data_IF_050113306086
#
_entry.id   IF_050113306086
#
_cell.length_a   1.000
_cell.length_b   1.000
_cell.length_c   1.000
_cell.angle_alpha   90.00
_cell.angle_beta   90.00
_cell.angle_gamma   90.00
#
_symmetry.space_group_name_H-M   'P 1'
#
loop_
_entity.id
_entity.type
_entity.pdbx_description
1 polymer ?
#
# COMPACT_ATOMS: atom_id res chain seq x y z
N UNK A 1 -14.54 -76.69 19.02
CA UNK A 1 -13.84 -77.71 17.39
C UNK A 1 -15.40 -77.46 17.03
N UNK A 2 -15.74 -76.65 15.62
CA UNK A 2 -14.86 -76.18 14.37
C UNK A 2 -15.72 -75.17 13.70
N UNK A 3 -14.90 -73.99 13.79
CA UNK A 3 -15.30 -72.84 13.39
C UNK A 3 -14.61 -72.70 12.10
N UNK A 4 -15.17 -73.32 10.65
CA UNK A 4 -14.55 -73.34 9.52
C UNK A 4 -15.65 -73.90 8.37
N UNK A 5 -16.85 -73.38 7.80
CA UNK A 5 -17.23 -73.31 6.42
C UNK A 5 -17.90 -72.28 5.60
N UNK A 6 -17.80 -71.24 6.38
CA UNK A 6 -18.36 -69.77 5.25
C UNK A 6 -17.66 -68.48 4.97
N UNK A 7 -16.90 -68.93 4.57
CA UNK A 7 -15.89 -67.25 4.16
C UNK A 7 -15.32 -67.85 2.13
N UNK A 8 -16.40 -68.13 1.50
CA UNK A 8 -15.99 -67.86 0.27
C UNK A 8 -17.64 -67.84 -1.12
N UNK A 9 -18.06 -67.26 -0.59
CA UNK A 9 -19.01 -66.37 -1.37
C UNK A 9 -19.25 -65.24 -1.65
N UNK A 10 -18.24 -64.14 -1.81
CA UNK A 10 -18.08 -62.61 -1.47
C UNK A 10 -17.51 -61.85 -2.59
N UNK A 11 -17.10 -62.43 -3.95
CA UNK A 11 -16.64 -61.99 -4.55
C UNK A 11 -17.17 -62.40 -6.08
N UNK A 12 -18.23 -61.75 -6.79
CA UNK A 12 -18.19 -61.98 -7.88
C UNK A 12 -19.57 -61.74 -8.22
N UNK A 13 -20.31 -60.23 -7.85
CA UNK A 13 -21.97 -59.66 -8.11
C UNK A 13 -21.13 -58.01 -8.05
N UNK A 14 -20.56 -57.01 -8.86
CA UNK A 14 -20.73 -56.07 -8.98
C UNK A 14 -19.54 -55.38 -9.98
N UNK A 15 -19.91 -56.17 -11.81
CA UNK A 15 -19.01 -55.07 -12.79
C UNK A 15 -20.44 -55.37 -13.86
N UNK A 16 -20.99 -54.64 -13.56
CA UNK A 16 -21.72 -53.98 -15.19
C UNK A 16 -22.33 -52.92 -14.70
N UNK A 17 -22.06 -51.43 -15.04
CA UNK A 17 -22.43 -50.26 -15.26
C UNK A 17 -21.40 -49.27 -15.87
N UNK A 18 -20.87 -49.38 -17.33
CA UNK A 18 -20.33 -48.28 -18.22
C UNK A 18 -21.23 -47.49 -18.06
N UNK A 19 -20.61 -45.88 -17.35
CA UNK A 19 -21.34 -44.72 -17.89
C UNK A 19 -19.96 -44.34 -18.83
N UNK A 20 -20.32 -44.03 -19.73
CA UNK A 20 -19.60 -43.02 -20.41
C UNK A 20 -19.76 -41.39 -20.06
N UNK A 21 -18.24 -41.48 -20.03
CA UNK A 21 -18.39 -39.71 -19.88
C UNK A 21 -17.65 -38.93 -20.92
N UNK A 22 -19.09 -38.71 -21.83
CA UNK A 22 -18.68 -37.20 -22.79
C UNK A 22 -17.96 -36.40 -21.90
N UNK A 23 -17.00 -36.11 -22.98
CA UNK A 23 -16.08 -34.24 -22.79
C UNK A 23 -17.12 -33.55 -22.53
N UNK A 24 -17.74 -32.68 -20.97
CA UNK A 24 -18.44 -31.49 -20.90
C UNK A 24 -17.60 -30.60 -21.22
N UNK A 25 -18.06 -29.54 -22.53
CA UNK A 25 -17.32 -28.62 -23.21
C UNK A 25 -17.85 -27.66 -21.70
N UNK A 26 -17.00 -27.20 -20.86
CA UNK A 26 -16.85 -26.03 -20.16
C UNK A 26 -16.87 -24.68 -20.80
N UNK A 27 -18.01 -24.16 -20.86
CA UNK A 27 -18.34 -22.93 -21.40
C UNK A 27 -18.96 -22.12 -20.15
N UNK A 28 -18.18 -21.45 -19.59
CA UNK A 28 -18.27 -19.98 -19.64
C UNK A 28 -17.21 -19.21 -17.93
N UNK A 29 -17.09 -18.28 -18.59
CA UNK A 29 -15.79 -17.36 -17.62
C UNK A 29 -16.79 -16.99 -16.39
N UNK A 30 -16.25 -17.30 -14.97
CA UNK A 30 -16.47 -16.61 -13.88
C UNK A 30 -15.65 -15.42 -14.14
N UNK A 31 -15.50 -14.50 -13.15
CA UNK A 31 -15.29 -13.25 -13.38
C UNK A 31 -13.78 -13.88 -11.78
N UNK A 32 -13.00 -13.97 -12.42
CA UNK A 32 -12.13 -14.14 -11.02
C UNK A 32 -11.37 -12.58 -10.52
N UNK A 33 -11.68 -12.14 -9.44
CA UNK A 33 -10.80 -11.08 -8.63
C UNK A 33 -9.41 -11.45 -8.98
N UNK A 34 -8.39 -11.19 -9.22
CA UNK A 34 -7.23 -11.60 -9.15
C UNK A 34 -6.94 -9.95 -8.51
N UNK A 35 -6.33 -10.53 -6.98
CA UNK A 35 -5.43 -9.54 -5.96
C UNK A 35 -4.35 -9.30 -6.95
N UNK A 36 -4.11 -8.51 -7.75
CA UNK A 36 -3.16 -8.01 -8.34
C UNK A 36 -2.20 -6.75 -7.69
N UNK A 37 -1.27 -7.34 -6.70
CA UNK A 37 -0.58 -6.08 -6.38
C UNK A 37 0.83 -5.67 -7.24
N UNK A 38 1.35 -4.32 -7.38
CA UNK A 38 2.81 -4.10 -7.96
C UNK A 38 3.94 -3.79 -6.90
N UNK A 39 4.24 -5.18 -7.10
CA UNK A 39 5.54 -5.09 -6.11
C UNK A 39 6.86 -4.04 -7.00
N UNK A 40 6.62 -2.85 -7.43
CA UNK A 40 7.31 -2.26 -7.45
C UNK A 40 8.10 -0.84 -6.71
N UNK A 41 9.64 -0.89 -6.75
CA UNK A 41 9.67 -0.77 -5.70
C UNK A 41 10.16 -0.11 -4.18
N UNK A 42 10.82 -1.76 -3.90
CA UNK A 42 11.37 -1.71 -2.21
C UNK A 42 12.91 -1.63 -2.85
N UNK A 43 13.06 -0.97 -4.14
CA UNK A 43 14.87 -1.19 -4.26
C UNK A 43 15.22 0.50 -4.57
N UNK A 44 14.51 0.76 -4.09
CA UNK A 44 14.33 2.85 -4.87
C UNK A 44 15.64 3.44 -3.32
N UNK A 45 15.36 2.57 -2.56
CA UNK A 45 15.65 3.40 -0.53
C UNK A 45 17.06 2.38 0.01
N UNK A 46 17.59 1.56 -0.70
CA UNK A 46 18.66 0.56 0.45
C UNK A 46 19.62 0.33 -0.73
N UNK A 47 20.91 1.29 -0.20
CA UNK A 47 22.08 0.94 -0.79
C UNK A 47 22.65 -0.37 0.01
N UNK A 48 22.34 -0.71 0.90
CA UNK A 48 23.12 -2.29 1.51
C UNK A 48 22.51 -3.07 2.38
N UNK A 49 21.71 -4.08 2.23
CA UNK A 49 21.66 -5.28 2.27
C UNK A 49 20.63 -6.02 2.45
N UNK A 50 20.18 -7.42 1.58
CA UNK A 50 20.24 -8.65 1.74
C UNK A 50 18.66 -9.11 2.28
N UNK A 51 17.67 -9.03 1.08
CA UNK A 51 16.48 -10.71 1.02
C UNK A 51 15.77 -10.73 2.39
N UNK A 52 14.49 -10.49 1.98
CA UNK A 52 13.77 -11.56 1.51
C UNK A 52 12.19 -11.64 0.27
N UNK A 53 12.09 -11.86 -0.66
CA UNK A 53 11.39 -12.00 -1.45
C UNK A 53 11.93 -12.33 -2.78
N UNK A 54 12.68 -13.28 -3.51
CA UNK A 54 13.36 -13.80 -4.81
C UNK A 54 11.75 -13.83 -5.81
N UNK A 55 11.07 -12.84 -6.11
CA UNK A 55 10.38 -12.81 -7.47
C UNK A 55 11.66 -12.61 -8.45
N UNK A 56 12.07 -13.56 -9.18
CA UNK A 56 13.33 -13.52 -10.25
C UNK A 56 12.04 -13.03 -11.02
N UNK A 57 12.73 -11.81 -11.53
CA UNK A 57 12.38 -11.31 -12.61
C UNK A 57 14.24 -11.51 -13.29
N UNK A 58 14.43 -11.93 -14.45
CA UNK A 58 15.79 -12.12 -14.86
C UNK A 58 15.76 -10.85 -15.97
N UNK A 59 17.61 -10.86 -16.18
CA UNK A 59 17.95 -10.00 -16.84
C UNK A 59 17.22 -9.17 -18.30
N UNK A 60 15.95 -9.64 -18.73
CA UNK A 60 15.31 -9.31 -19.26
C UNK A 60 14.06 -8.93 -19.20
N UNK A 61 13.37 -8.95 -18.14
CA UNK A 61 12.20 -8.44 -17.80
C UNK A 61 12.38 -6.97 -17.78
N UNK A 62 11.48 -6.21 -18.73
CA UNK A 62 11.18 -4.34 -18.00
C UNK A 62 10.55 -5.40 -16.92
N UNK A 63 11.12 -4.09 -15.92
CA UNK A 63 10.21 -3.59 -14.35
C UNK A 63 8.65 -3.92 -15.06
N UNK A 64 7.51 -4.29 -14.42
CA UNK A 64 6.28 -4.18 -14.76
C UNK A 64 6.28 -2.88 -14.45
N UNK A 65 6.15 -1.59 -15.44
CA UNK A 65 5.73 -0.46 -15.89
C UNK A 65 4.05 -0.86 -15.31
N UNK A 66 3.74 -0.63 -14.19
CA UNK A 66 2.00 -0.30 -13.78
C UNK A 66 1.64 0.50 -14.30
N UNK A 67 2.34 2.10 -14.70
CA UNK A 67 2.35 3.62 -14.59
C UNK A 67 2.01 3.99 -15.92
N UNK A 68 1.50 5.00 -16.14
CA UNK A 68 0.79 5.69 -17.52
C UNK A 68 -0.14 4.96 -18.12
N UNK A 69 -0.70 3.71 -17.68
CA UNK A 69 -2.21 3.54 -18.44
C UNK A 69 -3.31 3.89 -17.22
N UNK A 70 -3.85 4.32 -18.04
CA UNK A 70 -5.46 4.87 -18.19
C UNK A 70 -5.82 3.26 -17.84
N UNK A 71 -6.78 2.76 -16.91
CA UNK A 71 -7.67 1.74 -16.96
C UNK A 71 -6.81 0.98 -16.32
N UNK A 72 -6.34 0.14 -15.68
CA UNK A 72 -5.02 -0.68 -15.01
C UNK A 72 -5.90 -1.04 -14.41
N UNK A 73 -5.61 -2.46 -14.54
CA UNK A 73 -6.55 -3.78 -13.29
C UNK A 73 -6.58 -3.29 -12.03
N UNK A 74 -5.32 -2.76 -11.29
CA UNK A 74 -5.19 -2.32 -10.14
C UNK A 74 -6.01 -1.35 -9.29
N UNK A 75 -6.69 -0.71 -10.59
CA UNK A 75 -7.25 1.16 -10.10
C UNK A 75 -8.53 0.99 -11.00
N UNK A 76 -9.38 -0.30 -10.77
CA UNK A 76 -10.56 -0.57 -10.93
C UNK A 76 -11.42 -0.03 -9.44
N UNK A 77 -12.57 0.46 -9.87
CA UNK A 77 -13.19 0.45 -9.26
C UNK A 77 -13.60 -0.98 -7.93
N UNK A 78 -13.37 -0.81 -6.79
CA UNK A 78 -13.73 -1.55 -5.39
C UNK A 78 -11.86 -2.53 -5.04
N UNK A 79 -11.10 -2.22 -6.28
CA UNK A 79 -9.73 -2.52 -5.76
C UNK A 79 -9.49 -2.47 -4.08
N UNK A 80 -8.80 -3.26 -3.65
CA UNK A 80 -7.61 -3.14 -2.25
C UNK A 80 -6.46 -2.30 -2.63
N UNK A 81 -6.59 -0.93 -2.07
CA UNK A 81 -5.30 -0.32 -2.02
C UNK A 81 -4.36 -0.98 -0.70
N UNK A 82 -3.09 -1.70 -0.40
CA UNK A 82 -2.56 -2.34 0.44
C UNK A 82 -1.70 -1.00 0.42
N UNK A 83 -1.35 -0.69 1.75
CA UNK A 83 -0.50 0.33 1.98
C UNK A 83 1.07 -0.38 1.77
N UNK A 84 2.24 0.23 1.61
CA UNK A 84 3.50 -0.07 1.40
C UNK A 84 3.67 -0.65 3.17
N UNK A 85 4.90 -1.61 2.61
CA UNK A 85 5.13 -2.68 4.33
C UNK A 85 5.95 -1.58 4.88
N UNK A 86 5.51 -0.59 6.04
CA UNK A 86 6.44 -0.21 7.31
C UNK A 86 6.69 -0.95 8.15
N UNK A 87 7.50 -1.59 9.01
CA UNK A 87 8.23 -2.03 9.80
C UNK A 87 8.21 -1.41 10.75
N UNK A 88 7.68 -1.50 12.17
CA UNK A 88 7.59 -0.57 13.15
C UNK A 88 8.76 -0.52 14.07
N UNK A 89 9.24 -1.58 14.00
CA UNK A 89 10.79 -1.28 14.35
C UNK A 89 12.07 -0.72 14.04
N UNK A 90 11.77 -0.42 12.77
CA UNK A 90 12.83 0.56 11.86
C UNK A 90 11.83 2.06 12.16
N UNK A 91 10.58 1.56 11.98
CA UNK A 91 10.50 3.66 12.23
C UNK A 91 10.99 3.90 13.89
N UNK A 92 10.42 3.10 14.65
CA UNK A 92 10.75 3.29 16.35
C UNK A 92 12.39 3.73 16.24
N UNK A 93 13.39 2.99 15.61
CA UNK A 93 14.60 3.28 16.48
C UNK A 93 15.51 4.46 15.33
N UNK A 94 14.03 5.52 14.89
CA UNK A 94 14.49 6.97 14.14
C UNK A 94 13.57 8.24 15.03
N UNK A 95 12.89 7.67 15.86
CA UNK A 95 11.71 8.59 16.62
C UNK A 95 13.09 9.73 17.37
N UNK A 96 12.95 10.85 17.13
CA UNK A 96 13.40 11.82 18.29
C UNK A 96 12.77 12.31 18.63
N UNK A 97 12.37 13.53 20.20
CA UNK A 97 12.03 13.54 20.99
C UNK A 97 10.79 14.42 20.55
N UNK A 98 9.88 14.19 20.65
CA UNK A 98 8.55 14.89 20.40
C UNK A 98 8.80 16.05 20.56
N UNK A 99 9.39 17.02 21.58
CA UNK A 99 8.96 18.21 22.07
C UNK A 99 10.37 18.85 20.76
N UNK A 100 11.13 17.86 20.14
CA UNK A 100 11.99 18.65 19.17
C UNK A 100 10.89 19.46 18.01
N UNK A 101 11.81 20.95 18.11
CA UNK A 101 10.65 21.75 17.12
C UNK A 101 10.91 21.12 15.66
N UNK A 102 9.61 21.32 14.76
CA UNK A 102 9.98 21.69 13.70
C UNK A 102 10.28 22.17 12.29
N UNK A 103 11.49 21.85 12.57
CA UNK A 103 12.88 23.16 12.00
C UNK A 103 13.18 23.51 10.43
N UNK A 104 12.61 22.72 9.88
CA UNK A 104 12.04 22.49 8.25
C UNK A 104 11.07 23.14 7.85
N UNK A 105 10.76 23.82 7.20
CA UNK A 105 9.47 23.45 6.14
C UNK A 105 8.74 22.44 5.43
N UNK A 106 9.50 22.61 4.01
CA UNK A 106 9.33 21.39 3.12
C UNK A 106 10.46 20.62 3.18
N UNK A 107 10.27 19.34 3.04
CA UNK A 107 10.72 17.71 3.17
C UNK A 107 10.63 17.24 1.70
N UNK A 108 11.98 16.81 1.64
CA UNK A 108 11.79 15.20 0.15
C UNK A 108 13.18 15.07 -0.13
N UNK A 109 13.32 13.81 0.07
CA UNK A 109 14.68 12.91 -0.35
C UNK A 109 13.88 12.25 -1.36
N UNK A 110 14.24 11.61 -2.46
CA UNK A 110 14.18 10.84 -3.77
C UNK A 110 14.48 11.40 -5.11
N UNK A 111 14.52 10.49 -5.80
CA UNK A 111 14.93 10.52 -7.46
C UNK A 111 13.37 11.72 -7.49
N UNK A 112 14.49 13.32 -8.46
CA UNK A 112 14.17 13.94 -9.59
C UNK A 112 13.81 13.58 -10.95
N UNK A 113 14.88 12.62 -11.31
CA UNK A 113 14.70 12.66 -12.84
C UNK A 113 15.40 10.82 -12.83
N UNK A 114 14.59 10.53 -13.53
CA UNK A 114 15.30 8.81 -13.90
C UNK A 114 15.36 9.19 -15.41
N UNK A 115 17.22 9.79 -14.79
CA UNK A 115 17.85 9.77 -16.30
C UNK A 115 18.00 8.53 -17.13
N UNK A 116 17.75 7.25 -16.54
CA UNK A 116 17.89 6.13 -17.49
C UNK A 116 16.72 5.58 -17.91
N UNK A 117 15.49 5.82 -17.78
CA UNK A 117 14.29 5.26 -18.53
C UNK A 117 13.00 7.07 -19.32
N UNK A 118 13.80 7.87 -18.35
CA UNK A 118 12.94 9.47 -18.42
C UNK A 118 13.83 10.34 -18.37
N UNK A 119 15.20 10.46 -19.42
CA UNK A 119 16.27 11.62 -19.63
C UNK A 119 15.58 13.20 -19.91
N UNK A 120 14.55 13.54 -20.35
CA UNK A 120 13.69 14.80 -20.49
C UNK A 120 13.05 15.08 -19.70
N UNK A 121 12.41 13.68 -17.93
CA UNK A 121 11.84 14.38 -16.76
C UNK A 121 10.58 14.78 -16.63
N UNK A 122 10.03 14.49 -18.01
CA UNK A 122 8.18 14.82 -18.29
C UNK A 122 7.56 13.39 -18.09
N UNK A 123 8.05 12.02 -17.91
CA UNK A 123 7.20 10.90 -17.78
C UNK A 123 6.96 10.41 -16.58
N UNK A 124 8.35 10.26 -15.66
CA UNK A 124 8.68 10.25 -14.35
C UNK A 124 7.81 11.16 -13.50
N UNK A 125 6.77 10.47 -13.18
CA UNK A 125 6.14 11.35 -12.08
C UNK A 125 5.21 12.28 -12.62
N UNK A 126 5.12 12.16 -13.96
CA UNK A 126 4.41 12.92 -14.98
C UNK A 126 4.75 14.61 -14.85
N UNK A 127 5.84 14.75 -14.56
CA UNK A 127 6.63 16.09 -14.52
C UNK A 127 6.96 16.60 -13.02
N UNK A 128 6.06 16.03 -12.29
CA UNK A 128 5.79 16.79 -10.80
C UNK A 128 6.89 16.97 -10.21
N UNK A 129 7.75 15.60 -10.25
CA UNK A 129 9.35 15.39 -9.68
C UNK A 129 10.44 16.60 -9.92
N UNK A 130 10.21 16.55 -11.96
CA UNK A 130 11.39 17.66 -12.41
C UNK A 130 10.96 18.98 -12.01
N UNK A 131 10.00 19.28 -12.05
CA UNK A 131 8.86 20.77 -11.46
C UNK A 131 9.54 21.21 -10.68
N UNK A 132 9.60 20.48 -9.50
CA UNK A 132 9.53 20.62 -7.95
C UNK A 132 11.15 20.13 -7.88
N UNK A 133 11.78 19.83 -8.19
CA UNK A 133 13.43 20.45 -8.91
C UNK A 133 14.11 21.54 -8.83
N UNK A 134 13.38 21.95 -10.14
CA UNK A 134 13.56 22.98 -10.67
C UNK A 134 12.83 24.26 -10.48
N UNK A 135 12.33 24.38 -9.90
CA UNK A 135 11.54 25.15 -9.03
C UNK A 135 12.19 25.68 -7.45
N UNK A 136 12.31 24.73 -6.79
CA UNK A 136 12.87 24.80 -5.23
C UNK A 136 14.46 24.21 -5.16
N UNK A 137 14.95 23.77 -5.93
CA UNK A 137 16.65 22.97 -5.33
C UNK A 137 17.43 24.30 -4.96
N UNK A 138 17.04 25.48 -5.16
CA UNK A 138 17.84 26.70 -4.72
C UNK A 138 16.82 27.01 -3.48
N UNK A 139 15.59 27.14 -3.50
CA UNK A 139 14.71 27.73 -2.12
C UNK A 139 15.29 27.57 -0.92
N UNK A 140 15.48 28.58 0.15
CA UNK A 140 15.92 28.00 1.20
C UNK A 140 14.49 27.46 2.46
N UNK A 141 13.03 27.48 1.75
CA UNK A 141 12.27 26.82 2.47
C UNK A 141 11.79 25.43 1.98
N UNK A 142 12.92 24.99 1.14
CA UNK A 142 12.72 23.53 0.84
C UNK A 142 14.26 22.57 0.67
N UNK A 143 13.97 21.86 2.07
CA UNK A 143 15.41 20.95 2.08
C UNK A 143 14.92 19.83 1.33
N UNK A 144 15.02 19.70 0.43
CA UNK A 144 14.88 18.69 -0.80
C UNK A 144 16.31 17.95 -1.96
N UNK A 145 16.63 16.83 -2.06
CA UNK A 145 17.37 16.28 -2.35
C UNK A 145 17.52 14.95 -2.65
N UNK A 146 18.61 14.67 -3.72
CA UNK A 146 18.23 12.63 -4.35
C UNK A 146 18.82 11.95 -2.74
N UNK A 147 19.76 12.59 -2.45
CA UNK A 147 20.41 12.03 -1.45
C UNK A 147 19.54 11.13 -0.19
N UNK A 148 19.98 10.03 -0.14
CA UNK A 148 19.18 9.25 1.28
C UNK A 148 19.65 9.33 2.57
N UNK A 149 19.66 10.48 3.68
CA UNK A 149 21.00 10.28 4.65
C UNK A 149 20.54 9.45 5.83
N UNK A 150 21.39 8.63 6.26
CA UNK A 150 21.00 8.00 7.65
C UNK A 150 19.94 8.71 8.61
N UNK A 151 19.65 9.75 8.31
CA UNK A 151 18.80 10.92 9.34
C UNK A 151 18.00 10.94 8.06
N UNK A 152 17.15 10.76 7.13
CA UNK A 152 16.02 10.57 6.09
C UNK A 152 14.75 10.68 7.06
N UNK A 153 14.68 9.79 8.45
CA UNK A 153 13.25 9.90 9.31
C UNK A 153 13.50 11.17 10.27
N UNK A 154 14.55 10.96 11.02
CA UNK A 154 14.77 12.60 11.70
C UNK A 154 14.32 14.21 10.85
N UNK A 155 14.60 14.18 9.49
CA UNK A 155 14.51 14.96 8.86
C UNK A 155 12.72 14.91 8.62
N UNK A 156 12.54 14.05 7.81
CA UNK A 156 10.89 13.88 8.25
C UNK A 156 10.23 14.53 9.72
N UNK A 157 10.59 13.85 10.84
CA UNK A 157 10.36 14.46 11.70
C UNK A 157 10.23 16.12 12.37
N UNK A 158 11.38 16.54 11.31
CA UNK A 158 11.75 17.65 11.64
C UNK A 158 11.22 18.91 10.86
N UNK A 159 10.42 18.32 9.82
CA UNK A 159 9.63 18.74 8.40
C UNK A 159 8.15 19.49 9.19
N UNK A 160 7.69 20.26 8.82
CA UNK A 160 6.29 21.01 8.64
C UNK A 160 5.28 19.72 7.12
N UNK A 161 5.70 20.06 6.33
CA UNK A 161 5.33 19.32 4.96
C UNK A 161 6.10 18.20 4.34
N UNK A 162 5.87 17.22 3.96
CA UNK A 162 6.59 16.61 3.18
C UNK A 162 6.07 16.21 2.19
N UNK A 163 6.94 16.55 1.13
CA UNK A 163 6.32 16.09 -0.43
C UNK A 163 5.98 14.36 -0.63
N UNK A 164 4.82 14.36 -1.25
CA UNK A 164 4.59 13.00 -1.58
C UNK A 164 4.31 12.99 -3.19
N UNK A 165 5.44 13.38 -4.03
CA UNK A 165 4.66 13.33 -5.32
C UNK A 165 4.96 11.76 -5.73
N UNK A 166 3.97 11.61 -6.91
CA UNK A 166 3.91 10.09 -7.78
C UNK A 166 5.18 9.83 -8.04
N UNK A 167 5.42 8.43 -7.75
CA UNK A 167 6.74 7.54 -8.17
C UNK A 167 6.35 7.06 -9.87
N UNK A 168 7.04 5.95 -10.05
CA UNK A 168 6.55 4.66 -10.59
C UNK A 168 5.88 3.87 -10.56
N UNK A 169 5.04 3.88 -9.03
CA UNK A 169 4.03 3.13 -8.11
C UNK A 169 2.62 3.78 -8.23
N UNK A 170 1.66 3.53 -8.02
CA UNK A 170 -0.03 4.10 -7.82
C UNK A 170 0.03 4.21 -6.20
N UNK A 171 1.67 3.74 -5.92
CA UNK A 171 1.36 3.89 -4.01
C UNK A 171 2.76 4.45 -3.56
N UNK A 172 3.09 5.43 -2.34
CA UNK A 172 4.14 6.24 -2.01
C UNK A 172 4.56 5.80 -0.69
N UNK A 173 5.36 4.96 -0.05
CA UNK A 173 5.66 4.44 0.68
C UNK A 173 6.09 6.16 1.94
N UNK A 174 6.72 7.13 0.95
CA UNK A 174 6.72 8.33 1.42
C UNK A 174 5.21 9.03 2.71
N UNK A 175 4.14 8.42 2.28
CA UNK A 175 3.03 8.79 2.67
C UNK A 175 2.31 8.68 4.09
N UNK A 176 2.84 6.89 3.69
CA UNK A 176 2.84 5.99 5.20
C UNK A 176 3.96 7.04 6.43
N UNK A 177 5.50 6.80 5.84
CA UNK A 177 6.17 7.69 6.93
C UNK A 177 6.17 9.44 7.18
N UNK A 178 5.61 9.84 6.50
CA UNK A 178 4.40 11.17 6.94
C UNK A 178 4.01 11.22 7.88
N UNK A 179 3.10 9.93 7.42
CA UNK A 179 2.35 10.24 8.57
C UNK A 179 2.82 9.48 10.03
N UNK A 180 3.51 9.08 9.88
CA UNK A 180 4.30 8.33 11.15
C UNK A 180 5.16 9.42 12.16
N UNK A 181 6.31 9.97 11.42
CA UNK A 181 6.77 11.04 12.11
C UNK A 181 6.21 12.66 11.68
N UNK A 182 4.73 12.18 11.37
CA UNK A 182 3.90 13.33 11.82
C UNK A 182 4.73 14.62 11.06
N UNK A 183 4.57 14.62 10.02
CA UNK A 183 5.09 15.23 8.90
C UNK A 183 3.83 15.57 8.07
N UNK A 184 3.13 16.60 7.22
CA UNK A 184 2.16 16.82 6.92
C UNK A 184 2.21 16.52 5.58
N UNK A 185 1.80 14.98 4.85
CA UNK A 185 2.09 14.31 3.23
C UNK A 185 1.43 15.74 2.76
N UNK A 186 2.05 16.46 1.52
CA UNK A 186 2.14 16.94 0.68
C UNK A 186 1.67 15.99 -0.65
N UNK A 187 0.62 15.56 -1.33
CA UNK A 187 0.31 14.87 -1.97
C UNK A 187 -0.05 15.31 -3.41
N UNK A 188 0.85 15.04 -4.41
CA UNK A 188 1.29 15.93 -5.62
C UNK A 188 1.00 14.79 -6.61
N UNK A 189 -0.19 13.94 -6.87
CA UNK A 189 -0.81 13.32 -7.36
C UNK A 189 -2.10 13.06 -7.95
N UNK A 190 -2.59 13.56 -8.87
CA UNK A 190 -3.75 13.67 -9.57
C UNK A 190 -4.79 12.32 -9.38
N UNK A 191 -4.67 11.35 -9.57
CA UNK A 191 -5.03 10.25 -9.85
C UNK A 191 -5.04 9.07 -8.74
N UNK A 192 -3.94 9.23 -7.27
CA UNK A 192 -3.57 8.84 -6.72
C UNK A 192 -4.95 7.73 -5.86
N UNK A 193 -4.68 6.39 -5.73
CA UNK A 193 -5.32 5.79 -5.07
C UNK A 193 -5.09 5.88 -3.68
N UNK A 194 -5.79 6.39 -2.51
CA UNK A 194 -4.67 6.33 -1.16
C UNK A 194 -5.44 5.43 -0.45
N UNK A 195 -4.49 4.79 0.68
CA UNK A 195 -4.78 3.43 1.28
C UNK A 195 -5.54 3.68 2.42
N UNK A 196 -6.41 2.83 2.41
CA UNK A 196 -7.44 2.89 4.06
C UNK A 196 -7.96 4.66 3.87
N UNK A 197 -9.17 4.73 3.04
CA UNK A 197 -9.40 5.82 3.28
C UNK A 197 -10.83 6.25 3.93
N UNK A 198 -11.43 4.87 4.31
CA UNK A 198 -12.44 5.09 5.43
C UNK A 198 -12.25 4.81 6.96
N UNK A 199 -10.79 4.83 7.08
CA UNK A 199 -10.04 4.88 8.43
C UNK A 199 -9.15 5.59 8.33
N UNK A 200 -8.47 6.57 7.34
CA UNK A 200 -7.57 7.44 7.57
C UNK A 200 -8.17 8.68 6.93
N UNK A 201 -8.36 9.64 7.66
CA UNK A 201 -8.95 10.69 6.90
C UNK A 201 -8.02 12.08 6.27
N UNK A 202 -7.20 11.11 5.27
CA UNK A 202 -6.30 12.47 4.35
C UNK A 202 -6.84 13.52 3.93
N UNK A 203 -7.95 13.71 3.90
CA UNK A 203 -8.38 15.43 3.62
C UNK A 203 -8.36 16.44 4.57
N UNK A 204 -8.27 15.39 6.15
CA UNK A 204 -7.97 16.00 6.90
C UNK A 204 -6.43 15.94 7.71
N UNK A 205 -5.89 15.42 6.84
CA UNK A 205 -4.25 15.21 7.22
C UNK A 205 -3.13 15.89 6.94
N UNK A 206 -3.71 15.65 5.26
CA UNK A 206 -3.04 15.61 4.41
C UNK A 206 -3.33 17.69 3.68
N UNK A 207 -2.35 17.99 2.50
CA UNK A 207 -2.40 18.70 1.68
C UNK A 207 -2.18 18.34 0.09
N UNK A 208 -3.34 18.39 -0.56
CA UNK A 208 -3.50 17.92 -1.84
C UNK A 208 -3.02 18.88 -2.86
N UNK A 209 -2.60 18.58 -3.98
CA UNK A 209 -1.96 19.87 -4.69
C UNK A 209 -1.59 19.01 -6.37
N UNK A 210 -2.22 19.89 -6.96
CA UNK A 210 -2.31 19.10 -8.50
C UNK A 210 -1.03 19.09 -8.82
N UNK A 211 -0.40 18.27 -9.82
CA UNK A 211 0.67 18.05 -10.36
C UNK A 211 1.17 19.47 -11.19
N UNK A 212 0.51 19.95 -11.69
CA UNK A 212 0.33 21.62 -12.90
C UNK A 212 0.78 22.45 -12.21
N UNK A 213 0.25 22.60 -10.61
CA UNK A 213 0.60 23.90 -9.51
C UNK A 213 1.52 23.46 -8.69
N UNK A 214 2.60 22.37 -9.19
CA UNK A 214 3.24 22.51 -8.35
C UNK A 214 4.80 23.69 -8.34
N UNK A 215 4.81 24.36 -9.41
CA UNK A 215 5.77 25.46 -9.62
C UNK A 215 5.20 26.38 -8.36
N UNK A 216 3.61 26.53 -7.64
CA UNK A 216 3.26 27.49 -7.24
C UNK A 216 3.29 26.88 -5.47
N UNK A 217 4.28 25.82 -4.83
CA UNK A 217 4.00 24.82 -4.09
C UNK A 217 4.76 25.73 -2.86
N UNK A 218 5.44 27.10 -2.95
CA UNK A 218 5.85 27.97 -1.78
C UNK A 218 4.88 28.68 -1.42
N UNK A 219 4.20 29.19 -2.43
CA UNK A 219 2.80 30.31 -2.09
C UNK A 219 1.64 29.23 -1.45
N UNK A 220 1.44 28.18 -2.06
CA UNK A 220 0.31 27.24 -1.79
C UNK A 220 0.60 27.38 0.05
N UNK A 221 2.15 26.61 0.24
CA UNK A 221 2.15 25.98 1.07
C UNK A 221 2.15 27.24 2.39
N UNK A 222 2.93 28.42 2.01
CA UNK A 222 3.08 29.48 2.56
C UNK A 222 1.59 30.42 2.94
N UNK A 223 0.52 29.77 2.51
CA UNK A 223 -0.69 30.00 2.71
C UNK A 223 -1.37 29.53 3.46
N UNK A 224 -1.24 29.03 4.11
CA UNK A 224 -1.92 27.67 4.78
C UNK A 224 -1.60 28.27 6.26
N UNK A 225 -2.84 28.69 7.32
CA UNK A 225 -2.95 29.34 8.33
C UNK A 225 -1.81 28.45 9.32
N UNK A 226 -1.15 29.23 10.42
CA UNK A 226 -0.33 28.26 11.55
C UNK A 226 -1.94 26.92 12.13
N UNK A 227 -2.44 27.99 12.46
CA UNK A 227 -3.23 26.60 13.16
C UNK A 227 -3.94 25.90 12.39
N UNK A 228 -4.33 25.61 11.04
CA UNK A 228 -4.44 24.45 10.40
C UNK A 228 -3.30 23.30 10.29
N UNK A 229 -2.27 24.21 10.05
CA UNK A 229 -0.77 23.02 10.19
C UNK A 229 -1.04 22.17 11.34
N UNK A 230 -0.88 23.46 12.96
CA UNK A 230 -1.06 22.72 14.02
C UNK A 230 -2.66 21.71 14.30
N UNK A 231 -3.46 21.71 13.86
CA UNK A 231 -4.60 20.93 13.45
C UNK A 231 -4.45 19.72 13.04
N UNK A 232 -3.33 19.23 11.70
CA UNK A 232 -2.95 18.41 10.94
C UNK A 232 -2.40 18.01 12.00
N UNK A 233 -0.93 18.48 12.38
CA UNK A 233 0.09 17.67 13.12
C UNK A 233 -0.60 17.08 14.44
N UNK A 234 -1.61 17.21 15.32
CA UNK A 234 -2.17 16.92 16.53
C UNK A 234 -2.81 15.45 15.81
N UNK A 235 -4.19 15.79 14.71
CA UNK A 235 -4.48 14.10 14.36
C UNK A 235 -3.19 13.41 13.87
N UNK A 236 -2.12 13.68 13.22
CA UNK A 236 -1.02 12.60 13.14
C UNK A 236 -0.41 12.93 14.13
N UNK A 237 -0.08 12.67 15.11
CA UNK A 237 0.10 12.52 16.41
C UNK A 237 -0.70 11.60 17.12
N UNK A 238 -2.09 11.50 16.95
CA UNK A 238 -3.15 10.06 17.64
C UNK A 238 -2.39 9.18 17.50
N UNK A 239 -1.94 8.18 18.36
CA UNK A 239 -1.69 6.69 18.37
C UNK A 239 -2.55 5.54 17.35
N UNK A 240 -3.50 5.90 17.59
CA UNK A 240 -4.17 4.71 16.28
C UNK A 240 -4.26 4.96 14.58
N UNK A 241 -3.50 6.36 14.53
CA UNK A 241 -3.47 7.32 13.17
C UNK A 241 -1.99 6.30 12.52
N UNK A 242 -1.02 6.25 13.61
CA UNK A 242 0.02 5.76 13.29
C UNK A 242 0.15 4.43 13.20
N UNK A 243 -0.40 3.89 14.40
CA UNK A 243 -0.51 2.81 14.33
C UNK A 243 -1.19 1.77 12.83
N UNK A 244 -2.44 2.40 12.09
CA UNK A 244 -3.24 1.91 11.20
C UNK A 244 -2.48 1.99 10.09
N UNK A 245 -0.81 2.57 10.22
CA UNK A 245 0.21 2.42 8.91
C UNK A 245 0.91 1.62 9.01
N UNK A 246 1.40 1.21 10.16
CA UNK A 246 2.02 -0.13 10.96
C UNK A 246 1.77 -1.39 10.42
N UNK A 247 2.80 -2.40 10.21
CA UNK A 247 2.36 -3.41 10.46
C UNK A 247 3.28 -4.33 11.59
N UNK A 248 2.81 -4.24 12.86
CA UNK A 248 3.54 -4.83 13.68
C UNK A 248 3.67 -6.36 14.12
N UNK A 249 4.22 -7.00 14.79
CA UNK A 249 4.51 -8.18 14.95
C UNK A 249 4.13 -8.31 16.28
N UNK A 250 3.83 -9.22 17.03
CA UNK A 250 2.13 -9.98 16.71
C UNK A 250 1.52 -9.01 15.87
N UNK A 251 0.04 -8.77 15.06
CA UNK A 251 -0.43 -7.84 14.44
C UNK A 251 -1.54 -7.43 15.84
N UNK A 252 -1.66 -6.25 15.79
CA UNK A 252 -2.67 -5.58 16.57
C UNK A 252 -3.80 -5.00 16.06
N UNK A 253 -5.05 -5.21 17.07
CA UNK A 253 -6.73 -4.62 16.05
C UNK A 253 -6.12 -3.16 16.20
N UNK A 254 -6.54 -2.66 14.37
CA UNK A 254 -6.59 -1.43 13.88
C UNK A 254 -5.25 -1.16 13.37
N UNK A 255 -4.63 -1.96 13.34
CA UNK A 255 -3.11 -1.76 12.45
C UNK A 255 -3.43 -2.34 11.00
N UNK A 256 -2.27 -1.72 10.27
CA UNK A 256 -2.41 -2.15 8.94
C UNK A 256 -2.73 -3.25 8.35
N UNK A 257 -2.23 -4.36 8.67
CA UNK A 257 -2.81 -5.96 8.83
C UNK A 257 -4.52 -5.89 8.97
N UNK A 258 -4.83 -5.45 9.75
CA UNK A 258 -5.89 -6.14 10.39
C UNK A 258 -6.96 -4.77 9.26
N UNK A 259 -6.79 -3.71 9.03
CA UNK A 259 -7.73 -3.05 7.98
C UNK A 259 -7.28 -3.52 6.49
N UNK A 260 -6.27 -4.07 6.36
CA UNK A 260 -6.01 -5.03 4.74
C UNK A 260 -7.34 -6.30 5.09
N UNK A 261 -7.44 -7.41 6.15
CA UNK A 261 -8.28 -7.98 6.31
C UNK A 261 -9.97 -7.47 6.35
N UNK A 262 -10.16 -6.49 7.11
CA UNK A 262 -11.49 -5.43 7.31
C UNK A 262 -11.94 -5.19 5.74
N UNK A 263 -11.07 -4.93 5.06
CA UNK A 263 -11.02 -4.78 3.21
C UNK A 263 -11.76 -5.88 2.70
N UNK A 264 -10.50 -6.70 2.92
CA UNK A 264 -11.07 -8.44 2.39
C UNK A 264 -12.20 -8.39 2.89
N UNK A 265 -12.55 -8.81 3.89
CA UNK A 265 -14.37 -9.09 4.23
C UNK A 265 -15.34 -8.27 3.58
N UNK A 266 -14.85 -7.15 3.68
CA UNK A 266 -15.88 -6.36 2.81
C UNK A 266 -16.45 -6.93 1.39
N UNK A 267 -15.48 -7.09 0.64
CA UNK A 267 -15.40 -7.92 -0.64
C UNK A 267 -16.45 -9.15 -0.57
N UNK A 268 -16.45 -10.19 0.03
CA UNK A 268 -16.78 -11.50 0.22
C UNK A 268 -18.51 -11.07 0.63
N UNK A 269 -19.24 -12.11 -0.11
CA UNK A 269 -20.47 -11.50 0.29
C UNK A 269 -21.26 -12.04 1.55
N UNK A 270 -20.76 -11.07 2.29
CA UNK A 270 -21.24 -11.39 3.54
C UNK A 270 -22.53 -10.52 3.96
N UNK A 271 -23.11 -10.98 4.65
CA UNK A 271 -23.81 -9.45 5.28
C UNK A 271 -23.26 -8.51 5.79
N UNK A 272 -24.00 -7.42 5.40
CA UNK A 272 -22.99 -5.70 6.16
C UNK A 272 -22.61 -5.95 7.42
N UNK A 273 -23.32 -6.89 8.48
CA UNK A 273 -22.46 -6.89 9.88
C UNK A 273 -21.98 -7.63 10.12
N UNK A 274 -21.14 -8.32 8.88
CA UNK A 274 -19.77 -9.39 9.73
C UNK A 274 -18.63 -8.30 9.74
N UNK A 275 -17.79 -7.88 10.97
CA UNK A 275 -16.88 -7.52 11.20
C UNK A 275 -15.85 -8.34 12.30
N UNK A 276 -14.82 -8.45 12.61
CA UNK A 276 -13.95 -8.62 13.69
C UNK A 276 -14.01 -7.73 14.68
N UNK A 277 -14.61 -8.51 15.98
CA UNK A 277 -15.12 -7.38 16.83
C UNK A 277 -13.74 -7.43 17.95
N UNK A 278 -13.56 -6.48 18.97
CA UNK A 278 -12.82 -6.26 19.42
C UNK A 278 -12.13 -7.45 20.30
N UNK A 279 -11.04 -8.29 20.30
CA UNK A 279 -10.89 -9.35 21.10
C UNK A 279 -10.65 -10.51 20.35
N UNK A 280 -11.21 -10.68 19.04
CA UNK A 280 -11.32 -11.74 18.38
C UNK A 280 -10.37 -11.72 17.34
N UNK A 281 -9.85 -13.03 17.39
CA UNK A 281 -8.74 -13.16 16.55
C UNK A 281 -8.87 -14.18 15.06
N UNK A 282 -10.46 -14.60 14.44
CA UNK A 282 -10.66 -15.23 13.90
C UNK A 282 -12.36 -14.72 13.12
N UNK A 283 -12.15 -14.07 12.23
CA UNK A 283 -13.35 -13.57 11.48
C UNK A 283 -13.61 -15.57 10.63
N UNK A 284 -14.85 -15.89 10.91
CA UNK A 284 -15.35 -16.86 10.41
C UNK A 284 -15.58 -16.47 9.11
N UNK A 285 -14.64 -16.78 8.05
CA UNK A 285 -14.42 -16.40 6.86
C UNK A 285 -15.48 -17.82 5.79
N UNK A 286 -16.07 -18.76 6.27
CA UNK A 286 -16.76 -19.57 5.81
C UNK A 286 -18.30 -18.98 5.94
N UNK A 287 -18.88 -17.58 6.92
CA UNK A 287 -20.51 -17.31 7.28
C UNK A 287 -20.49 -16.80 5.71
N UNK A 288 -20.37 -17.29 4.52
CA UNK A 288 -20.73 -17.19 3.03
C UNK A 288 -21.30 -17.97 2.84
N UNK A 289 -22.16 -17.65 1.98
CA UNK A 289 -23.34 -18.35 1.15
C UNK A 289 -22.43 -19.81 0.63
N UNK A 290 -23.25 -20.98 0.48
CA UNK A 290 -22.33 -22.43 0.79
C UNK A 290 -21.79 -22.56 -0.50
N UNK A 291 -21.82 -21.50 -1.60
CA UNK A 291 -21.07 -21.26 -2.95
C UNK A 291 -19.41 -20.84 -2.55
N UNK A 292 -19.27 -20.01 -2.00
CA UNK A 292 -18.37 -19.13 -1.34
C UNK A 292 -16.52 -20.41 -0.54
N UNK A 293 -17.62 -21.61 -0.21
CA UNK A 293 -16.93 -22.64 0.52
C UNK A 293 -15.99 -23.31 -0.25
N UNK A 294 -15.90 -23.26 -0.99
CA UNK A 294 -15.33 -24.39 -3.10
C UNK A 294 -14.10 -23.82 -3.64
N UNK A 295 -13.02 -24.04 -3.74
CA UNK A 295 -12.12 -23.82 -5.02
C UNK A 295 -12.14 -24.95 -6.14
N UNK A 296 -13.40 -26.09 -5.46
CA UNK A 296 -13.26 -27.30 -6.40
C UNK A 296 -14.43 -27.86 -6.38
#
# INVERSE_FOLDING_TARGET
>A
MEIWRWVFIGILFIADSMVKIEPFKLGRSQPTERISGSAGDVLEDDPVGRLEEDIAAGPEMPQPHTFGQRNHVCLKEGSITIPPYAPPQKMQTHLIPEKTPRSIFVYFRGLFYDVGNDPEGGYYARGARAAAWENFKDNPLFDISNEHPTTYYEGMQRAVFCLCPLGWAPWSPRLVEAVIFGCIPVIIADDIVLPFVDAIPWEEIGVFVNEKDVPNLDTILASIAPEVILRKQRLLSIPSMKQAMLFPQPAQPGDAFHLVLNRLARKLPHDRSVYLKPGERVLNWTAGPVGDLKPW
#
